data_IF_727594742252
#
_entry.id   IF_727594742252
#
_cell.length_a   1.000
_cell.length_b   1.000
_cell.length_c   1.000
_cell.angle_alpha   90.00
_cell.angle_beta   90.00
_cell.angle_gamma   90.00
#
_symmetry.space_group_name_H-M   'P 1'
#
loop_
_entity.id
_entity.type
_entity.pdbx_description
1 polymer ?
#
# COMPACT_ATOMS: atom_id res chain seq x y z
N UNK A 1 5.38 19.17 4.76
CA UNK A 1 6.35 18.56 3.70
C UNK A 1 8.05 18.13 4.63
N UNK A 2 8.49 17.09 4.68
CA UNK A 2 9.84 17.15 4.75
C UNK A 2 10.79 17.58 3.66
N UNK A 3 11.55 18.94 3.97
CA UNK A 3 11.95 19.53 3.12
C UNK A 3 12.91 19.04 2.00
N UNK A 4 13.27 18.66 1.22
CA UNK A 4 13.76 17.80 0.04
C UNK A 4 14.86 19.14 -0.09
N UNK A 5 16.03 18.99 0.87
CA UNK A 5 17.08 19.93 0.91
C UNK A 5 18.11 19.80 -1.02
N UNK A 6 18.16 21.16 -1.08
CA UNK A 6 18.73 20.82 -2.29
C UNK A 6 19.97 20.27 -2.17
N UNK A 7 19.83 18.95 -3.43
CA UNK A 7 21.05 18.48 -3.47
C UNK A 7 22.47 19.00 -4.23
N UNK A 8 23.74 18.94 -4.07
CA UNK A 8 24.54 19.94 -4.85
C UNK A 8 25.21 19.15 -5.78
N UNK A 9 25.27 17.84 -5.82
CA UNK A 9 25.77 16.83 -6.73
C UNK A 9 24.43 15.19 -6.85
N UNK A 10 25.07 14.51 -8.09
CA UNK A 10 24.78 13.35 -7.98
C UNK A 10 24.96 12.35 -7.19
N UNK A 11 25.33 12.48 -6.18
CA UNK A 11 26.01 11.21 -5.21
C UNK A 11 24.89 11.31 -4.12
N UNK A 12 24.55 12.60 -3.62
CA UNK A 12 23.92 13.75 -2.51
C UNK A 12 22.25 13.09 -2.98
N UNK A 13 22.08 13.27 -4.38
CA UNK A 13 20.65 13.14 -4.80
C UNK A 13 20.30 11.54 -4.66
N UNK A 14 21.24 10.78 -5.00
CA UNK A 14 21.09 9.29 -4.79
C UNK A 14 20.97 9.01 -3.22
N UNK A 15 21.67 9.66 -2.49
CA UNK A 15 21.73 9.13 -1.36
C UNK A 15 20.86 9.36 -0.66
N UNK A 16 19.41 10.54 -1.28
CA UNK A 16 18.45 11.27 -0.64
C UNK A 16 17.06 10.15 -1.45
N UNK A 17 17.40 9.56 -2.46
CA UNK A 17 16.32 8.53 -2.74
C UNK A 17 16.56 7.37 -2.34
N UNK A 18 17.88 6.77 -2.20
CA UNK A 18 18.09 5.73 -1.15
C UNK A 18 17.27 5.74 0.40
N UNK A 19 17.13 6.74 0.92
CA UNK A 19 16.90 7.55 2.07
C UNK A 19 15.04 7.35 2.13
N UNK A 20 14.75 8.21 0.99
CA UNK A 20 12.89 7.87 0.63
C UNK A 20 12.86 6.31 0.49
N UNK A 21 12.96 5.72 -0.70
CA UNK A 21 12.89 4.52 -0.75
C UNK A 21 12.93 3.57 0.37
N UNK A 22 14.00 3.47 1.40
CA UNK A 22 13.99 3.00 2.85
C UNK A 22 12.55 3.18 3.49
N UNK A 23 12.20 4.38 3.26
CA UNK A 23 11.05 4.85 4.69
C UNK A 23 9.73 4.25 3.47
N UNK A 24 9.94 4.62 1.89
CA UNK A 24 8.88 4.29 1.52
C UNK A 24 8.68 2.45 1.75
N UNK A 25 9.71 1.52 1.62
CA UNK A 25 9.39 -0.03 2.00
C UNK A 25 9.40 -0.06 3.19
N UNK A 26 9.39 0.66 4.53
CA UNK A 26 9.16 0.45 5.77
C UNK A 26 7.77 0.74 5.96
N UNK A 27 7.05 1.69 5.48
CA UNK A 27 5.53 2.12 4.94
C UNK A 27 4.87 0.71 4.68
N UNK A 28 5.24 0.68 3.17
CA UNK A 28 4.40 -0.50 2.35
C UNK A 28 4.06 -1.64 3.55
N UNK A 29 5.42 -2.04 4.19
CA UNK A 29 5.42 -3.20 5.18
C UNK A 29 4.53 -2.87 5.80
N UNK A 30 4.14 -1.91 6.94
CA UNK A 30 3.43 -1.83 8.17
C UNK A 30 2.24 -1.78 7.39
N UNK A 31 1.72 -1.09 6.61
CA UNK A 31 0.25 -1.20 5.62
C UNK A 31 0.08 -2.49 5.84
N UNK A 32 0.87 -3.12 4.62
CA UNK A 32 0.32 -4.68 4.79
C UNK A 32 -0.06 -5.83 6.32
N UNK A 33 0.80 -5.21 7.04
CA UNK A 33 0.87 -5.73 8.64
C UNK A 33 -0.50 -5.40 9.19
N UNK A 34 -0.90 -4.08 8.86
CA UNK A 34 -2.28 -3.87 9.18
C UNK A 34 -3.62 -4.18 8.17
N UNK A 35 -3.13 -4.41 6.94
CA UNK A 35 -4.04 -5.37 5.60
C UNK A 35 -4.52 -6.75 6.56
N UNK A 36 -3.09 -7.20 6.25
CA UNK A 36 -3.41 -8.67 7.14
C UNK A 36 -4.16 -8.61 8.24
N UNK A 37 -3.99 -7.82 9.27
CA UNK A 37 -4.53 -8.00 10.75
C UNK A 37 -6.14 -7.50 10.54
N UNK A 38 -6.48 -6.44 9.66
CA UNK A 38 -7.63 -6.04 8.82
C UNK A 38 -8.79 -7.43 8.46
N UNK A 39 -7.50 -8.28 7.42
CA UNK A 39 -8.43 -9.63 7.07
C UNK A 39 -8.79 -10.74 7.65
N UNK A 40 -8.49 -10.87 9.27
CA UNK A 40 -8.95 -11.49 10.45
C UNK A 40 -10.51 -11.62 11.06
N UNK A 41 -10.84 -9.91 10.26
CA UNK A 41 -11.83 -9.51 11.05
C UNK A 41 -13.20 -9.91 9.37
N UNK A 42 -12.39 -10.26 8.65
CA UNK A 42 -12.97 -10.46 7.25
C UNK A 42 -13.56 -11.74 7.37
N UNK A 43 -15.08 -11.73 7.03
CA UNK A 43 -15.97 -13.41 7.20
C UNK A 43 -16.61 -13.62 5.69
N UNK A 44 -16.34 -12.75 5.07
CA UNK A 44 -16.51 -13.67 3.76
C UNK A 44 -16.14 -12.80 2.75
N UNK A 45 -15.96 -13.37 1.22
CA UNK A 45 -15.40 -13.51 -0.04
C UNK A 45 -15.18 -12.17 -0.47
N UNK A 46 -16.82 -11.39 -0.43
CA UNK A 46 -17.26 -9.80 -0.37
C UNK A 46 -16.37 -8.48 0.28
N UNK A 47 -15.97 -9.36 1.41
CA UNK A 47 -15.16 -8.65 2.14
C UNK A 47 -13.78 -8.15 2.17
N UNK A 48 -13.53 -9.47 1.72
CA UNK A 48 -11.87 -9.91 1.34
C UNK A 48 -11.84 -8.71 0.28
N UNK A 49 -12.73 -9.04 -0.80
CA UNK A 49 -12.00 -7.96 -1.84
C UNK A 49 -12.80 -6.72 -2.07
N UNK A 50 -12.34 -5.97 -1.14
CA UNK A 50 -12.82 -4.83 -0.15
C UNK A 50 -12.91 -3.88 -1.04
N UNK A 51 -14.05 -3.65 -1.73
CA UNK A 51 -14.42 -3.04 -3.12
C UNK A 51 -14.67 -1.89 -2.33
N UNK A 52 -15.59 -1.32 -1.44
CA UNK A 52 -16.26 -0.28 -0.73
C UNK A 52 -15.01 0.77 -0.26
N UNK A 53 -14.05 0.18 0.18
CA UNK A 53 -12.71 0.46 1.48
C UNK A 53 -11.56 0.68 0.31
N UNK A 54 -10.99 0.15 -0.55
CA UNK A 54 -9.65 0.20 -1.50
C UNK A 54 -10.68 1.28 -2.70
N UNK A 55 -11.52 1.22 -3.01
CA UNK A 55 -12.58 2.81 -3.16
C UNK A 55 -12.05 4.23 -2.74
N UNK A 56 -12.62 3.79 -1.44
CA UNK A 56 -12.06 4.92 -0.66
C UNK A 56 -10.90 5.46 -0.54
N UNK A 57 -9.77 4.15 -0.28
CA UNK A 57 -8.40 4.74 -0.10
C UNK A 57 -8.01 5.05 -1.35
N UNK A 58 -8.47 5.19 -2.60
CA UNK A 58 -8.01 5.43 -4.14
C UNK A 58 -8.41 6.90 -3.92
N UNK A 59 -9.54 6.97 -3.55
CA UNK A 59 -10.21 8.66 -3.87
C UNK A 59 -9.70 9.38 -2.71
N UNK A 60 -8.76 9.11 -2.08
CA UNK A 60 -8.26 9.51 -0.91
C UNK A 60 -7.11 9.84 -1.43
N UNK A 61 -5.76 9.41 -2.05
CA UNK A 61 -4.87 8.79 -2.86
C UNK A 61 -4.73 10.05 -4.04
N UNK A 62 -5.79 10.04 -4.37
CA UNK A 62 -5.48 11.03 -5.57
C UNK A 62 -5.71 12.10 -5.22
N UNK A 63 -5.99 12.50 -4.21
CA UNK A 63 -6.43 14.25 -3.61
C UNK A 63 -5.18 14.90 -2.78
N UNK A 64 -4.08 12.99 -2.67
CA UNK A 64 -3.22 13.67 -1.43
C UNK A 64 -1.44 14.20 -2.23
N UNK A 65 -1.72 14.17 -3.73
CA UNK A 65 -0.32 13.60 -4.21
C UNK A 65 -0.01 14.35 -5.25
N UNK A 66 1.44 14.88 -5.92
CA UNK A 66 1.72 15.30 -6.78
C UNK A 66 2.11 13.72 -8.01
N UNK A 67 1.79 14.24 -9.19
CA UNK A 67 1.42 13.15 -10.02
C UNK A 67 0.39 12.44 -9.61
N UNK A 68 -1.46 12.30 -9.96
CA UNK A 68 -2.49 11.47 -9.14
C UNK A 68 -2.01 10.15 -10.21
N UNK A 69 -1.64 10.14 -11.60
CA UNK A 69 -1.71 8.70 -12.18
C UNK A 69 -0.58 8.13 -12.16
N UNK A 70 0.87 8.80 -11.35
CA UNK A 70 1.66 7.83 -10.62
C UNK A 70 0.89 6.94 -9.41
N UNK A 71 0.72 7.83 -8.70
CA UNK A 71 0.32 7.44 -7.28
C UNK A 71 -0.90 6.52 -7.04
N UNK A 72 -2.01 6.82 -8.16
CA UNK A 72 -2.79 5.71 -8.35
C UNK A 72 -2.51 4.41 -8.75
N UNK A 73 -1.57 4.62 -9.91
CA UNK A 73 -1.02 3.49 -10.41
C UNK A 73 -0.10 2.28 -9.02
N UNK A 74 -0.03 2.44 -8.28
CA UNK A 74 1.34 2.50 -7.19
C UNK A 74 0.11 1.83 -6.27
N UNK A 75 -0.58 2.92 -6.27
CA UNK A 75 -1.85 2.18 -4.78
C UNK A 75 -2.35 1.10 -5.54
N UNK A 76 -2.97 0.80 -6.71
CA UNK A 76 -3.73 0.16 -7.42
C UNK A 76 -3.15 -1.38 -7.82
N UNK A 77 -1.58 -1.30 -8.02
CA UNK A 77 -0.79 -2.72 -7.32
C UNK A 77 -0.74 -2.71 -5.82
N UNK A 78 -0.34 -2.72 -5.39
CA UNK A 78 -0.50 -2.65 -3.98
C UNK A 78 -1.70 -3.00 -3.02
N UNK A 79 -2.75 -2.50 -3.56
CA UNK A 79 -4.09 -3.14 -3.36
C UNK A 79 -4.22 -4.70 -3.85
N UNK A 80 -3.84 -4.62 -5.28
CA UNK A 80 -4.55 -5.86 -5.43
C UNK A 80 -3.28 -6.97 -4.47
N UNK A 81 -2.29 -6.76 -4.36
CA UNK A 81 -0.97 -8.18 -4.15
C UNK A 81 -1.80 -7.87 -2.99
N UNK A 82 -2.45 -7.00 -2.13
CA UNK A 82 -3.09 -7.52 -0.41
C UNK A 82 -4.31 -7.91 -0.79
N UNK A 83 -5.09 -8.27 -1.68
CA UNK A 83 -6.32 -9.03 -1.78
C UNK A 83 -6.13 -9.87 -2.15
N UNK A 84 -5.37 -9.94 -3.04
CA UNK A 84 -4.70 -11.60 -3.14
C UNK A 84 -4.01 -12.47 -2.22
N UNK A 85 -3.26 -11.89 -1.68
CA UNK A 85 -2.49 -12.39 0.36
C UNK A 85 -3.73 -12.56 1.04
N UNK A 86 -4.71 -11.25 1.22
CA UNK A 86 -6.23 -11.76 1.95
C UNK A 86 -6.58 -12.78 1.48
N UNK A 87 -7.02 -13.07 -0.03
CA UNK A 87 -8.21 -14.23 -0.31
C UNK A 87 -7.09 -15.48 -0.23
N UNK A 88 -6.17 -15.61 -0.78
CA UNK A 88 -5.29 -16.97 0.11
C UNK A 88 -5.28 -17.12 1.80
N UNK A 89 -5.27 -16.25 2.57
CA UNK A 89 -5.26 -16.62 4.02
C UNK A 89 -7.07 -17.44 4.43
N UNK A 90 -8.27 -16.52 3.14
CA UNK A 90 -9.55 -16.95 3.79
C UNK A 90 -9.63 -18.35 3.12
N UNK A 91 -9.00 -18.80 1.84
CA UNK A 91 -9.18 -19.91 2.13
C UNK A 91 -8.77 -20.94 2.33
N UNK A 92 -7.72 -20.90 3.13
CA UNK A 92 -6.66 -21.83 4.19
C UNK A 92 -7.87 -21.98 5.42
N UNK A 93 -8.24 -20.72 5.85
CA UNK A 93 -9.04 -21.04 7.04
C UNK A 93 -10.41 -21.72 6.57
N UNK A 94 -11.01 -21.49 5.65
CA UNK A 94 -12.07 -22.09 4.71
C UNK A 94 -12.33 -23.65 4.76
N UNK A 95 -10.79 -23.86 4.50
CA UNK A 95 -10.44 -25.47 4.17
C UNK A 95 -10.07 -26.23 5.39
N UNK A 96 -9.80 -25.68 6.41
CA UNK A 96 -9.74 -25.98 7.94
C UNK A 96 -10.98 -26.25 8.93
N UNK A 97 -11.74 -25.85 8.56
CA UNK A 97 -13.21 -26.23 8.84
C UNK A 97 -14.12 -27.15 8.32
#
# INVERSE_FOLDING_TARGET
MEHVYPCQNLAETRAQIDRIDRALVALIAERGICVRQAAAFKHGRGEVEGGKRADQAMRRVERLGADAALTAAVYRAMISDFVTDEMAAFRARTAED
#
